data_IF_052451364372
#
_entry.id   IF_052451364372
#
_cell.length_a   1.000
_cell.length_b   1.000
_cell.length_c   1.000
_cell.angle_alpha   90.00
_cell.angle_beta   90.00
_cell.angle_gamma   90.00
#
_symmetry.space_group_name_H-M   'P 1'
#
loop_
_entity.id
_entity.type
_entity.pdbx_description
1 polymer ?
#
# COMPACT_ATOMS: atom_id res chain seq x y z
N UNK A 1 0.10 -31.85 11.06
CA UNK A 1 -0.35 -30.19 11.09
C UNK A 1 0.40 -29.08 9.98
N UNK A 2 -0.50 -28.52 9.42
CA UNK A 2 -0.36 -27.17 8.55
C UNK A 2 -0.31 -25.94 9.57
N UNK A 3 0.52 -25.00 9.29
CA UNK A 3 1.06 -23.71 9.50
C UNK A 3 0.67 -23.05 8.85
N UNK A 4 -0.33 -21.60 8.42
CA UNK A 4 0.01 -20.83 7.47
C UNK A 4 0.62 -19.48 8.49
N UNK A 5 1.78 -18.96 8.12
CA UNK A 5 2.49 -17.59 8.57
C UNK A 5 2.03 -16.76 7.72
N UNK A 6 1.40 -15.65 7.75
CA UNK A 6 0.57 -14.74 7.00
C UNK A 6 1.07 -13.21 7.75
N UNK A 7 2.15 -12.96 8.37
CA UNK A 7 2.94 -11.37 8.89
C UNK A 7 2.82 -10.48 7.91
N UNK A 8 2.64 -8.95 8.57
CA UNK A 8 3.23 -7.83 7.38
C UNK A 8 4.87 -7.73 8.48
N UNK A 9 5.42 -6.95 7.95
CA UNK A 9 6.46 -6.03 8.59
C UNK A 9 6.15 -5.39 9.47
N UNK A 10 7.68 -5.50 10.05
CA UNK A 10 7.91 -5.06 11.62
C UNK A 10 8.45 -3.60 10.73
N UNK A 11 7.50 -2.61 10.77
CA UNK A 11 8.26 -1.29 10.17
C UNK A 11 9.47 -0.98 11.09
N UNK A 12 10.64 -0.24 10.26
CA UNK A 12 11.71 -0.01 10.50
C UNK A 12 12.54 -0.89 11.24
N UNK A 13 12.06 -2.43 11.01
CA UNK A 13 13.14 -3.33 11.66
C UNK A 13 12.95 -4.75 10.83
N UNK A 14 11.93 -4.86 10.47
CA UNK A 14 11.89 -6.49 9.46
C UNK A 14 11.17 -6.61 8.46
N UNK A 15 11.04 -7.02 7.24
CA UNK A 15 10.54 -6.87 6.05
C UNK A 15 9.51 -8.34 6.57
N UNK A 16 8.11 -8.69 5.59
CA UNK A 16 7.41 -9.12 5.98
C UNK A 16 7.67 -10.69 6.46
N UNK A 17 8.78 -10.63 4.84
CA UNK A 17 9.34 -12.19 4.58
C UNK A 17 10.35 -12.47 5.53
N UNK A 18 11.27 -11.81 6.28
CA UNK A 18 11.93 -12.02 7.23
C UNK A 18 11.11 -12.15 8.62
N UNK A 19 10.16 -11.62 9.06
CA UNK A 19 9.15 -11.90 10.35
C UNK A 19 8.77 -13.39 10.09
N UNK A 20 8.01 -13.68 8.50
CA UNK A 20 7.50 -15.02 8.57
C UNK A 20 8.84 -16.30 8.55
N UNK A 21 10.11 -15.66 7.87
CA UNK A 21 11.70 -17.05 8.73
C UNK A 21 11.36 -17.34 10.13
N UNK A 22 11.67 -16.05 10.81
CA UNK A 22 11.55 -15.92 12.25
C UNK A 22 11.03 -16.70 12.82
N UNK A 23 9.53 -16.45 12.45
CA UNK A 23 8.24 -17.10 13.35
C UNK A 23 8.52 -18.88 12.52
N UNK A 24 8.82 -18.99 11.47
CA UNK A 24 9.08 -20.46 10.91
C UNK A 24 10.00 -21.15 11.92
N UNK A 25 11.02 -20.57 11.98
CA UNK A 25 12.24 -21.10 12.65
C UNK A 25 11.71 -21.40 13.97
N UNK A 26 11.35 -20.60 14.66
CA UNK A 26 10.55 -20.59 16.30
C UNK A 26 9.66 -21.88 15.90
N UNK A 27 8.99 -22.01 15.31
CA UNK A 27 7.82 -23.40 15.29
C UNK A 27 8.57 -24.80 14.95
N UNK A 28 9.63 -25.03 14.41
CA UNK A 28 10.40 -25.74 13.67
C UNK A 28 11.23 -26.49 14.84
N UNK A 29 11.82 -25.74 16.08
CA UNK A 29 11.93 -26.38 17.12
C UNK A 29 10.90 -26.80 18.06
N UNK A 30 9.68 -26.60 17.72
CA UNK A 30 8.45 -27.72 18.94
C UNK A 30 7.85 -28.97 17.60
N UNK A 31 7.80 -28.34 16.22
CA UNK A 31 6.96 -28.89 15.34
C UNK A 31 8.23 -29.31 14.11
N UNK A 32 8.95 -30.49 13.94
CA UNK A 32 10.06 -30.41 13.03
C UNK A 32 9.14 -31.04 11.93
N UNK A 33 8.38 -31.49 12.02
CA UNK A 33 7.46 -32.38 10.93
C UNK A 33 6.23 -31.02 10.49
N UNK A 34 6.17 -30.64 10.76
CA UNK A 34 4.93 -29.32 10.56
C UNK A 34 4.81 -29.01 9.10
N UNK A 35 4.31 -28.57 8.43
CA UNK A 35 3.79 -28.19 6.97
C UNK A 35 3.99 -26.86 7.26
N UNK A 36 4.80 -25.94 7.19
CA UNK A 36 4.87 -24.33 7.52
C UNK A 36 4.58 -23.88 5.80
N UNK A 37 3.47 -22.62 5.87
CA UNK A 37 3.36 -22.23 4.75
C UNK A 37 3.25 -20.77 4.51
N UNK A 38 4.70 -20.06 4.40
CA UNK A 38 5.09 -18.82 4.79
C UNK A 38 4.53 -18.24 3.72
N UNK A 39 3.42 -16.71 3.81
CA UNK A 39 2.54 -16.15 3.08
C UNK A 39 2.65 -14.72 3.74
N UNK A 40 4.06 -13.83 3.53
CA UNK A 40 4.24 -12.75 3.74
C UNK A 40 2.78 -11.57 2.98
N UNK A 41 2.89 -11.13 3.49
CA UNK A 41 1.79 -10.23 3.81
C UNK A 41 2.11 -8.12 3.86
N UNK A 42 1.19 -7.63 3.28
CA UNK A 42 1.18 -6.10 2.94
C UNK A 42 -0.24 -5.39 2.84
N UNK A 43 -0.28 -4.44 3.61
CA UNK A 43 -1.95 -3.71 3.14
C UNK A 43 -1.92 -2.78 2.30
N UNK A 44 -0.92 -2.24 1.27
CA UNK A 44 -1.10 -1.93 0.01
C UNK A 44 -0.33 -0.61 0.29
N UNK A 45 0.99 -0.37 1.42
CA UNK A 45 1.82 0.61 1.68
C UNK A 45 3.31 -0.14 1.50
N UNK A 46 3.85 0.56 2.24
CA UNK A 46 5.70 -0.01 1.94
C UNK A 46 5.67 -1.44 1.62
N UNK A 47 6.50 -2.22 1.07
CA UNK A 47 6.74 -3.52 1.07
C UNK A 47 5.87 -4.49 0.41
N UNK A 48 5.16 -3.98 -0.24
CA UNK A 48 4.03 -4.64 -1.25
C UNK A 48 5.12 -5.49 -2.05
N UNK A 49 5.86 -4.92 -3.05
CA UNK A 49 6.25 -5.83 -4.20
C UNK A 49 7.18 -6.55 -3.10
N UNK A 50 7.92 -6.76 -2.55
CA UNK A 50 8.83 -7.31 -1.57
C UNK A 50 8.28 -8.91 -1.27
N UNK A 51 6.85 -8.26 -0.60
CA UNK A 51 5.82 -9.62 0.07
C UNK A 51 5.50 -10.34 -1.25
N UNK A 52 4.85 -9.90 -2.33
CA UNK A 52 4.05 -10.60 -3.37
C UNK A 52 5.54 -10.79 -4.13
N UNK A 53 6.36 -10.70 -4.26
CA UNK A 53 8.08 -11.27 -5.24
C UNK A 53 8.54 -12.50 -4.06
N UNK A 54 8.61 -12.77 -2.77
CA UNK A 54 8.85 -13.41 -1.94
C UNK A 54 7.72 -14.59 -1.91
N UNK A 55 6.13 -14.93 -2.19
CA UNK A 55 5.66 -15.76 -2.62
C UNK A 55 5.30 -15.95 -4.01
N UNK A 56 5.27 -15.30 -4.56
CA UNK A 56 5.74 -15.20 -6.73
C UNK A 56 6.75 -15.28 -7.11
N UNK A 57 6.51 -16.46 -8.10
CA UNK A 57 7.78 -16.44 -9.09
C UNK A 57 7.58 -14.96 -9.96
N UNK A 58 8.45 -14.01 -9.56
CA UNK A 58 8.32 -12.97 -10.33
C UNK A 58 9.93 -12.16 -10.14
N UNK A 59 9.76 -10.89 -11.25
CA UNK A 59 10.75 -10.17 -11.05
C UNK A 59 10.85 -8.84 -10.46
N UNK A 60 12.19 -8.27 -10.02
CA UNK A 60 12.54 -7.02 -9.28
C UNK A 60 12.87 -6.18 -10.40
N UNK A 61 12.57 -5.21 -11.09
CA UNK A 61 12.70 -4.01 -11.78
C UNK A 61 13.00 -3.11 -11.60
N UNK A 62 13.63 -2.28 -12.41
CA UNK A 62 13.64 -0.79 -11.53
C UNK A 62 13.59 0.09 -12.81
N UNK A 63 13.36 1.01 -12.77
CA UNK A 63 13.28 2.25 -14.25
C UNK A 63 13.35 3.58 -13.45
N UNK A 64 14.65 4.65 -14.28
CA UNK A 64 14.68 5.76 -14.05
C UNK A 64 13.65 7.01 -14.46
N UNK A 65 13.07 6.94 -13.48
CA UNK A 65 11.78 8.03 -13.28
C UNK A 65 11.95 9.61 -12.76
N UNK A 66 11.28 10.74 -12.76
CA UNK A 66 11.16 11.48 -12.37
C UNK A 66 10.72 11.58 -10.29
N UNK A 67 11.34 11.86 -9.80
CA UNK A 67 11.24 11.84 -8.10
C UNK A 67 9.82 13.19 -8.35
N UNK A 68 9.45 13.04 -6.98
CA UNK A 68 8.42 13.94 -6.52
C UNK A 68 8.85 15.87 -6.83
N UNK A 69 10.66 15.96 -6.32
CA UNK A 69 10.41 17.33 -6.57
C UNK A 69 11.53 17.26 -7.98
N UNK A 70 11.12 16.75 -8.73
CA UNK A 70 11.98 16.64 -10.33
C UNK A 70 12.98 15.89 -10.44
N UNK A 71 13.49 15.77 -9.45
CA UNK A 71 14.82 14.63 -9.44
C UNK A 71 15.25 13.71 -9.99
N UNK A 72 15.57 12.77 -10.73
CA UNK A 72 15.78 11.57 -11.44
C UNK A 72 16.10 10.27 -9.78
N UNK A 73 15.39 9.74 -9.91
CA UNK A 73 15.35 8.58 -8.92
C UNK A 73 15.57 6.98 -9.66
N UNK A 74 15.83 6.10 -8.97
CA UNK A 74 15.52 4.91 -9.81
C UNK A 74 14.27 4.24 -9.25
N UNK A 75 13.37 3.95 -9.53
CA UNK A 75 12.37 3.54 -8.60
C UNK A 75 12.06 1.90 -9.33
N UNK A 76 11.68 1.28 -7.85
CA UNK A 76 11.81 -0.30 -7.81
C UNK A 76 10.43 -0.74 -8.19
N UNK A 77 9.46 -1.86 -8.98
CA UNK A 77 8.67 -2.34 -9.60
C UNK A 77 8.47 -3.65 -9.68
N UNK A 78 7.31 -4.51 -9.09
CA UNK A 78 7.02 -6.12 -9.49
C UNK A 78 7.00 -6.25 -10.27
N UNK A 79 7.41 -7.37 -11.15
CA UNK A 79 6.66 -7.96 -12.37
C UNK A 79 6.18 -9.24 -12.21
N UNK A 80 5.00 -9.99 -12.76
CA UNK A 80 5.18 -11.21 -12.66
C UNK A 80 4.75 -11.57 -14.18
N UNK A 81 5.71 -12.37 -14.63
CA UNK A 81 5.78 -12.24 -15.96
C UNK A 81 4.46 -13.40 -16.71
N UNK A 82 4.16 -14.63 -15.89
CA UNK A 82 3.26 -15.68 -16.23
C UNK A 82 1.76 -15.11 -16.12
N UNK A 83 1.43 -13.96 -16.02
CA UNK A 83 0.15 -13.43 -15.88
C UNK A 83 0.01 -11.64 -15.95
N UNK A 84 1.62 -11.37 -16.75
CA UNK A 84 1.82 -10.14 -17.31
C UNK A 84 0.97 -9.14 -15.96
N UNK A 85 0.96 -9.71 -15.13
CA UNK A 85 1.15 -8.22 -13.51
C UNK A 85 1.96 -7.44 -13.12
N UNK A 86 1.60 -6.34 -13.06
CA UNK A 86 2.93 -5.45 -12.96
C UNK A 86 2.24 -4.60 -11.20
N UNK A 87 3.20 -4.63 -10.17
CA UNK A 87 2.96 -3.66 -8.74
C UNK A 87 3.97 -3.17 -8.63
N UNK A 88 3.11 -1.93 -8.27
CA UNK A 88 3.63 -0.34 -8.18
C UNK A 88 3.50 0.38 -7.38
N UNK A 89 4.47 0.37 -6.33
CA UNK A 89 4.38 1.17 -5.51
C UNK A 89 4.67 2.67 -5.36
N UNK A 90 3.31 4.01 -5.39
CA UNK A 90 3.87 4.94 -6.15
C UNK A 90 5.02 5.61 -5.41
N UNK A 91 5.22 5.16 -4.08
CA UNK A 91 6.17 6.00 -3.20
C UNK A 91 7.43 5.91 -3.42
N UNK A 92 7.74 4.30 -4.28
CA UNK A 92 8.84 4.21 -4.91
C UNK A 92 9.62 5.88 -5.89
N UNK A 93 8.56 6.49 -7.01
CA UNK A 93 8.70 7.32 -7.51
C UNK A 93 8.34 8.91 -6.59
N UNK A 94 7.41 8.74 -6.12
CA UNK A 94 6.47 10.03 -5.68
C UNK A 94 6.23 10.02 -3.76
N UNK A 95 7.24 9.50 -3.46
CA UNK A 95 6.81 9.29 -1.73
C UNK A 95 7.91 10.31 -0.80
N UNK A 96 7.21 10.17 0.10
CA UNK A 96 7.81 11.07 1.30
C UNK A 96 8.95 11.29 1.79
N UNK A 97 9.68 9.47 1.48
CA UNK A 97 11.03 9.10 1.58
C UNK A 97 11.64 9.64 0.47
N UNK A 98 11.74 10.11 -0.97
CA UNK A 98 12.18 10.77 -1.43
C UNK A 98 12.46 12.24 -1.03
N UNK A 99 11.93 12.70 0.06
CA UNK A 99 12.34 14.14 0.39
C UNK A 99 12.28 14.43 1.85
N UNK A 100 13.81 14.96 1.90
CA UNK A 100 14.19 15.23 3.24
C UNK A 100 12.74 16.45 4.03
N UNK A 101 12.93 16.26 4.91
CA UNK A 101 11.97 16.20 6.17
C UNK A 101 11.36 18.40 5.78
N UNK A 102 12.69 18.98 5.80
CA UNK A 102 12.68 20.54 4.93
C UNK A 102 12.89 20.98 3.77
N UNK A 103 12.58 19.85 3.31
CA UNK A 103 12.28 20.17 1.80
C UNK A 103 10.56 19.50 0.83
N UNK A 104 10.11 19.28 1.70
CA UNK A 104 8.39 19.04 1.84
C UNK A 104 8.14 20.20 1.37
N UNK A 105 7.03 19.93 -0.16
CA UNK A 105 6.58 21.15 -0.77
C UNK A 105 5.08 20.38 -1.61
N UNK A 106 4.42 20.22 -0.54
CA UNK A 106 3.14 19.70 -1.50
C UNK A 106 2.46 20.45 -2.64
N UNK A 107 2.91 21.88 -2.62
CA UNK A 107 2.02 22.46 -3.92
C UNK A 107 3.03 22.36 -5.03
N UNK A 108 4.33 22.10 -5.13
CA UNK A 108 5.37 21.67 -6.49
C UNK A 108 5.22 20.07 -7.16
N UNK A 109 5.22 19.11 -5.64
CA UNK A 109 5.07 17.83 -5.39
C UNK A 109 4.55 16.77 -6.91
N UNK A 110 4.88 16.18 -7.31
CA UNK A 110 4.58 15.69 -8.78
C UNK A 110 4.18 14.20 -9.21
N UNK A 111 3.57 13.42 -9.13
CA UNK A 111 3.18 12.04 -9.37
C UNK A 111 3.83 11.87 -10.57
N UNK A 112 4.05 12.51 -11.44
CA UNK A 112 4.96 12.40 -13.09
C UNK A 112 5.89 11.15 -13.00
N UNK A 113 6.55 11.11 -11.97
CA UNK A 113 7.39 9.54 -12.41
C UNK A 113 6.68 8.36 -11.92
N UNK A 114 5.46 8.25 -10.97
CA UNK A 114 4.39 7.13 -10.40
C UNK A 114 3.81 6.86 -12.59
N UNK A 115 3.27 7.70 -12.75
CA UNK A 115 3.22 7.79 -14.02
C UNK A 115 3.91 7.11 -15.53
N UNK A 116 5.39 7.59 -15.46
CA UNK A 116 6.22 6.93 -16.14
C UNK A 116 6.99 5.34 -15.47
N UNK A 117 5.96 5.53 -14.31
CA UNK A 117 6.28 3.58 -13.67
C UNK A 117 4.88 2.72 -14.64
N UNK A 118 3.93 3.58 -14.42
CA UNK A 118 2.93 2.93 -15.18
C UNK A 118 3.16 2.51 -16.73
N UNK A 119 3.73 3.84 -17.35
CA UNK A 119 4.53 3.48 -19.04
C UNK A 119 5.38 2.07 -19.09
N UNK A 120 5.82 2.27 -17.76
CA UNK A 120 7.32 1.24 -18.35
C UNK A 120 6.65 0.13 -17.74
N UNK A 121 5.33 -0.36 -17.11
CA UNK A 121 4.41 -1.64 -17.23
C UNK A 121 4.07 -1.76 -18.16
N UNK A 122 3.36 -0.53 -18.97
CA UNK A 122 2.97 -1.03 -20.22
C UNK A 122 3.83 -1.77 -21.63
N UNK A 123 4.91 -0.87 -21.41
CA UNK A 123 6.39 -1.20 -22.37
C UNK A 123 6.61 -2.97 -21.79
N UNK A 124 5.97 -3.49 -20.71
CA UNK A 124 6.44 -4.39 -20.36
C UNK A 124 5.50 -5.16 -20.90
N UNK A 125 4.08 -4.93 -21.26
CA UNK A 125 3.14 -5.61 -21.85
C UNK A 125 1.75 -6.14 -20.61
N UNK A 126 2.04 -5.28 -19.55
CA UNK A 126 0.87 -5.07 -18.33
C UNK A 126 -0.33 -5.29 -18.85
N UNK A 127 -0.93 -6.63 -18.28
CA UNK A 127 -2.47 -6.61 -18.54
C UNK A 127 -2.91 -5.79 -17.32
N UNK A 128 -2.70 -6.23 -16.46
CA UNK A 128 -2.93 -6.11 -15.02
C UNK A 128 -2.27 -4.98 -14.45
N UNK A 129 -2.35 -4.05 -13.88
CA UNK A 129 -1.48 -2.97 -12.91
C UNK A 129 -2.05 -2.90 -11.29
N UNK A 130 -1.30 -3.12 -10.24
CA UNK A 130 -1.50 -3.34 -9.10
C UNK A 130 -0.99 -2.01 -8.56
N UNK A 131 -1.70 -0.94 -8.05
CA UNK A 131 -1.01 0.69 -7.73
C UNK A 131 -1.01 0.14 -6.65
N UNK A 132 0.15 0.37 -6.07
CA UNK A 132 -0.26 0.94 -3.78
C UNK A 132 0.15 2.22 -3.86
N UNK A 133 -0.92 2.86 -3.39
CA UNK A 133 -0.53 4.33 -3.12
C UNK A 133 -0.59 5.02 -1.91
N UNK A 134 -0.20 4.19 -0.88
CA UNK A 134 1.05 4.62 0.33
C UNK A 134 1.48 5.50 0.56
N UNK A 135 2.53 6.23 1.19
CA UNK A 135 3.47 7.07 1.44
C UNK A 135 3.62 8.25 0.47
N UNK A 136 2.49 8.87 -0.21
CA UNK A 136 2.89 9.61 -0.91
C UNK A 136 3.05 11.13 -0.36
N UNK A 137 4.16 11.92 -1.31
CA UNK A 137 4.77 13.07 -0.85
C UNK A 137 3.86 14.56 -1.99
N UNK A 138 2.80 13.73 -2.62
CA UNK A 138 2.22 14.53 -3.49
C UNK A 138 0.60 15.06 -3.19
N UNK A 139 0.53 16.44 -4.15
CA UNK A 139 -0.87 16.51 -3.69
C UNK A 139 -1.28 17.48 -5.27
N UNK A 140 -0.75 16.78 -5.74
CA UNK A 140 -1.40 17.08 -7.39
C UNK A 140 -2.73 16.25 -8.17
N UNK A 141 -3.26 15.74 -7.42
CA UNK A 141 -4.83 15.11 -7.90
C UNK A 141 -4.21 13.95 -9.19
N UNK A 142 -2.80 13.58 -8.72
CA UNK A 142 -2.32 12.95 -10.04
C UNK A 142 -1.87 13.31 -11.82
N UNK A 143 -2.12 14.58 -11.52
CA UNK A 143 -2.12 15.65 -12.33
C UNK A 143 -0.78 14.93 -13.56
N UNK A 144 0.37 14.93 -12.73
CA UNK A 144 1.64 14.32 -12.75
C UNK A 144 1.73 13.25 -13.61
N UNK A 145 1.09 12.30 -13.13
CA UNK A 145 1.25 10.81 -13.19
C UNK A 145 0.19 11.07 -14.83
N UNK A 146 -1.05 11.70 -15.18
CA UNK A 146 -1.85 11.63 -16.38
C UNK A 146 -0.93 12.09 -17.56
N UNK A 147 -0.32 13.41 -16.98
CA UNK A 147 0.57 13.94 -17.94
C UNK A 147 2.19 13.10 -18.55
N UNK A 148 2.17 12.03 -17.58
CA UNK A 148 3.37 11.05 -18.64
C UNK A 148 2.56 9.53 -19.19
N UNK A 149 1.28 9.92 -19.11
CA UNK A 149 0.34 9.00 -19.67
C UNK A 149 0.12 9.86 -20.79
N UNK A 150 0.17 10.75 -21.54
CA UNK A 150 -0.10 11.41 -22.55
C UNK A 150 -1.32 12.33 -22.41
N UNK A 151 -1.62 13.01 -21.09
CA UNK A 151 -3.06 13.82 -21.32
C UNK A 151 -1.82 15.49 -20.92
N UNK A 152 -2.30 16.20 -22.16
CA UNK A 152 -2.12 17.37 -21.79
C UNK A 152 -3.01 18.32 -21.20
N UNK A 153 -2.12 18.84 -19.93
CA UNK A 153 -3.23 19.63 -19.10
C UNK A 153 -2.14 21.52 -19.33
N UNK A 154 -3.48 22.00 -20.13
CA UNK A 154 -2.65 23.30 -20.34
C UNK A 154 -3.86 24.72 -20.01
N UNK A 155 -2.62 25.56 -19.83
CA UNK A 155 -3.17 27.27 -19.81
C UNK A 155 -3.89 27.52 -20.73
N UNK A 156 -4.77 28.51 -19.84
CA UNK A 156 -5.17 29.49 -21.27
C UNK A 156 -4.70 30.44 -22.50
N UNK A 157 -3.53 29.71 -22.50
CA UNK A 157 -2.38 30.33 -23.88
C UNK A 157 -2.15 29.00 -24.21
N UNK A 158 -2.57 27.75 -23.96
CA UNK A 158 -2.36 26.44 -24.44
C UNK A 158 -0.70 26.25 -24.72
N UNK A 159 -0.01 26.63 -22.99
CA UNK A 159 1.19 25.82 -22.84
C UNK A 159 1.01 25.40 -21.78
N UNK A 160 1.40 24.37 -21.56
CA UNK A 160 1.17 22.88 -20.74
C UNK A 160 1.81 23.37 -19.38
N UNK A 161 1.11 23.14 -18.57
CA UNK A 161 1.28 23.34 -16.63
C UNK A 161 2.43 22.84 -15.96
N UNK A 162 3.68 24.01 -15.64
CA UNK A 162 4.35 23.13 -14.41
C UNK A 162 3.62 22.21 -13.80
N UNK A 163 4.70 20.96 -13.31
CA UNK A 163 4.54 20.30 -11.97
C UNK A 163 3.95 20.76 -10.94
N UNK A 164 3.20 19.73 -10.32
CA UNK A 164 2.64 20.36 -8.98
C UNK A 164 1.11 20.63 -8.84
N UNK A 165 0.64 20.74 -6.94
CA UNK A 165 -1.03 20.82 -7.32
C UNK A 165 -1.30 22.17 -7.45
N UNK A 166 -0.13 23.36 -7.02
CA UNK A 166 -0.84 24.63 -7.31
C UNK A 166 -1.07 25.09 -8.54
N UNK A 167 -0.50 24.57 -9.20
CA UNK A 167 -0.30 25.08 -11.07
C UNK A 167 -1.52 24.31 -11.28
N UNK A 168 -2.58 23.86 -11.24
CA UNK A 168 -3.85 23.19 -11.48
C UNK A 168 -4.44 24.33 -11.25
N UNK A 169 -4.64 25.15 -10.24
CA UNK A 169 -5.58 26.90 -10.55
C UNK A 169 -5.53 27.19 -12.07
N UNK A 170 -4.20 27.55 -13.03
CA UNK A 170 -4.15 27.99 -13.93
C UNK A 170 -4.74 27.01 -15.18
N UNK A 171 -5.18 25.66 -14.85
CA UNK A 171 -5.60 24.98 -15.99
C UNK A 171 -7.02 25.52 -16.75
N UNK A 172 -6.57 25.56 -17.68
CA UNK A 172 -8.04 25.77 -18.77
C UNK A 172 -8.53 24.86 -19.48
N UNK A 173 -7.69 23.87 -19.80
CA UNK A 173 -7.70 23.07 -21.28
C UNK A 173 -7.26 21.53 -20.10
N UNK A 174 -7.94 20.35 -20.74
CA UNK A 174 -7.43 18.67 -20.29
C UNK A 174 -7.37 18.42 -22.00
N UNK A 175 -6.92 17.69 -22.54
CA UNK A 175 -6.63 17.47 -24.15
C UNK A 175 -6.01 15.95 -23.65
N UNK A 176 -7.01 15.31 -24.02
CA UNK A 176 -6.45 13.13 -24.10
C UNK A 176 -6.25 13.05 -25.36
N UNK A 177 -5.88 13.86 -26.34
CA UNK A 177 -5.37 13.34 -27.81
C UNK A 177 -4.44 12.17 -27.82
N UNK A 178 -3.55 12.23 -27.21
CA UNK A 178 -2.69 12.08 -26.80
C UNK A 178 -2.30 10.71 -25.66
N UNK A 179 -3.29 10.71 -24.94
CA UNK A 179 -3.33 9.87 -23.96
C UNK A 179 -3.09 8.27 -24.44
N UNK A 180 -2.36 7.57 -24.02
CA UNK A 180 -1.57 6.23 -24.14
C UNK A 180 -3.50 5.12 -25.01
N UNK A 181 -3.34 4.64 -26.04
CA UNK A 181 -4.05 3.46 -26.18
C UNK A 181 -4.21 2.73 -25.09
N UNK A 182 -3.53 1.87 -24.96
CA UNK A 182 -2.89 0.76 -24.13
C UNK A 182 -4.21 0.80 -23.50
N UNK A 183 -4.15 2.15 -22.17
CA UNK A 183 -5.03 2.20 -20.96
C UNK A 183 -6.29 1.62 -21.36
N UNK A 184 -6.78 1.35 -22.42
CA UNK A 184 -8.09 1.03 -22.20
C UNK A 184 -8.15 -0.38 -22.55
N UNK A 185 -7.01 -1.06 -22.24
CA UNK A 185 -6.98 -2.19 -22.17
C UNK A 185 -6.39 -3.45 -21.38
N UNK A 186 -6.13 -2.44 -20.13
CA UNK A 186 -5.39 -2.35 -18.74
C UNK A 186 -5.91 -3.12 -17.78
N UNK A 187 -6.07 -3.42 -16.61
CA UNK A 187 -6.76 -3.49 -15.61
C UNK A 187 -5.86 -3.03 -14.40
N UNK A 188 -6.66 -1.96 -13.98
CA UNK A 188 -6.24 -1.20 -12.46
C UNK A 188 -7.07 -1.63 -11.30
N UNK A 189 -5.70 -1.99 -10.61
CA UNK A 189 -6.15 -2.30 -8.96
C UNK A 189 -5.57 -1.17 -8.00
N UNK A 190 -5.94 -0.44 -6.91
CA UNK A 190 -5.36 0.13 -6.37
C UNK A 190 -5.38 -0.18 -5.00
N UNK A 191 -4.55 -0.97 -4.61
CA UNK A 191 -4.69 -1.27 -3.30
C UNK A 191 -4.26 -0.02 -2.22
N UNK A 192 -5.59 0.27 -1.90
CA UNK A 192 -5.62 1.35 -0.54
C UNK A 192 -6.78 1.24 0.32
N UNK A 193 -6.99 1.67 1.33
CA UNK A 193 -7.92 1.94 2.51
C UNK A 193 -8.37 2.48 2.79
N UNK A 194 -8.29 3.87 2.37
CA UNK A 194 -8.82 5.45 2.44
C UNK A 194 -10.21 5.99 1.70
N UNK A 195 -10.89 6.16 2.30
CA UNK A 195 -12.48 6.94 1.61
C UNK A 195 -12.70 8.18 1.57
N UNK A 196 -11.30 8.94 1.65
CA UNK A 196 -11.53 10.17 1.12
C UNK A 196 -11.74 10.92 -0.19
N UNK A 197 -13.05 11.68 0.16
CA UNK A 197 -13.16 12.13 -1.44
C UNK A 197 -12.34 13.13 -1.43
N UNK A 198 -11.91 13.50 -3.24
CA UNK A 198 -11.08 14.64 -3.64
C UNK A 198 -10.59 16.25 -2.91
N UNK A 199 -11.71 16.77 -2.68
CA UNK A 199 -11.88 18.16 -1.73
C UNK A 199 -12.61 18.13 -0.44
N UNK A 200 -12.72 19.52 -0.11
CA UNK A 200 -13.74 19.70 1.31
C UNK A 200 -13.20 19.22 2.36
N UNK A 201 -13.87 19.26 3.32
CA UNK A 201 -13.57 19.24 5.03
C UNK A 201 -12.60 17.81 4.91
N UNK A 202 -13.07 16.69 4.57
CA UNK A 202 -12.32 15.41 4.68
C UNK A 202 -11.36 14.69 3.30
N UNK A 203 -11.51 15.86 2.77
CA UNK A 203 -10.53 15.93 1.28
C UNK A 203 -9.02 15.73 1.35
N UNK A 204 -8.35 15.25 -0.10
CA UNK A 204 -7.34 15.18 0.42
C UNK A 204 -6.05 16.49 1.05
N UNK A 205 -6.50 17.66 0.33
CA UNK A 205 -5.39 18.11 0.56
C UNK A 205 -5.85 19.03 2.49
N UNK A 206 -6.81 18.80 2.88
CA UNK A 206 -7.23 19.13 4.44
C UNK A 206 -6.41 18.42 5.26
N UNK A 207 -6.93 16.91 4.57
CA UNK A 207 -6.30 15.66 5.85
C UNK A 207 -4.78 15.23 5.53
N UNK A 208 -4.22 15.07 4.44
CA UNK A 208 -2.98 14.94 3.72
C UNK A 208 -2.00 15.77 3.84
N UNK A 209 -2.27 17.44 3.32
CA UNK A 209 -1.29 18.26 3.05
C UNK A 209 -1.15 18.67 4.11
N UNK A 210 -1.25 18.58 5.39
CA UNK A 210 0.11 19.41 6.16
C UNK A 210 1.37 18.16 6.36
N UNK A 211 1.19 16.83 6.12
CA UNK A 211 2.18 15.96 6.79
C UNK A 211 3.41 16.07 5.13
N UNK A 212 2.70 16.78 4.45
CA UNK A 212 3.12 16.69 2.83
C UNK A 212 4.26 18.37 2.79
N UNK A 213 3.95 19.04 4.10
CA UNK A 213 4.85 20.27 3.62
C UNK A 213 3.71 21.57 3.70
N UNK A 214 2.40 21.23 3.24
CA UNK A 214 1.50 22.38 3.07
C UNK A 214 0.91 23.11 4.54
N UNK A 215 1.12 24.78 4.48
CA UNK A 215 0.87 25.57 5.32
C UNK A 215 -0.84 25.52 5.47
N UNK A 216 -1.68 26.01 6.24
CA UNK A 216 -3.09 26.27 6.19
C UNK A 216 -3.82 26.98 5.49
N UNK A 217 -2.84 27.88 4.32
CA UNK A 217 -3.04 28.74 3.57
C UNK A 217 -2.97 28.37 2.20
N UNK A 218 -2.00 27.39 2.40
CA UNK A 218 -1.93 26.22 0.72
C UNK A 218 -2.22 25.39 0.63
N UNK A 219 -3.21 24.85 2.07
CA UNK A 219 -4.13 23.74 1.90
C UNK A 219 -5.64 24.21 1.41
N UNK A 220 -5.67 25.21 1.64
CA UNK A 220 -6.84 25.89 0.90
C UNK A 220 -7.02 25.98 -0.74
N UNK A 221 -5.37 26.64 -1.23
CA UNK A 221 -5.26 26.97 -1.95
C UNK A 221 -5.18 25.38 -2.42
N UNK A 222 -4.72 24.57 -2.52
CA UNK A 222 -4.77 23.04 -3.18
C UNK A 222 -5.99 22.55 -3.20
N UNK A 223 -6.69 22.49 -2.00
CA UNK A 223 -7.86 22.45 -2.74
C UNK A 223 -8.84 23.10 -3.39
N UNK A 224 -9.18 24.11 -3.21
CA UNK A 224 -9.50 24.65 -4.59
C UNK A 224 -8.89 24.05 -6.16
N UNK A 225 -7.42 24.48 -6.09
CA UNK A 225 -6.76 23.94 -7.39
C UNK A 225 -6.93 22.39 -7.64
N UNK A 226 -7.69 21.57 -6.76
CA UNK A 226 -7.89 20.29 -7.24
C UNK A 226 -9.44 19.96 -7.68
N UNK A 227 -9.97 21.00 -6.65
CA UNK A 227 -11.91 21.05 -7.24
C UNK A 227 -11.76 21.43 -8.93
N UNK A 228 -10.91 22.52 -9.24
CA UNK A 228 -10.82 23.54 -10.78
C UNK A 228 -10.29 21.83 -11.80
N UNK A 229 -9.43 21.48 -11.21
CA UNK A 229 -8.72 20.08 -12.13
C UNK A 229 -9.87 19.24 -11.93
N UNK A 230 -10.66 18.70 -11.57
CA UNK A 230 -11.53 17.60 -11.41
C UNK A 230 -12.96 18.27 -12.06
N UNK A 231 -13.08 19.51 -12.27
CA UNK A 231 -14.26 20.35 -13.26
C UNK A 231 -13.45 19.96 -14.21
N UNK A 232 -12.81 20.29 -14.77
CA UNK A 232 -12.61 20.45 -16.00
C UNK A 232 -12.07 19.06 -16.73
N UNK A 233 -11.94 18.21 -15.77
CA UNK A 233 -11.15 16.66 -16.15
C UNK A 233 -13.22 16.23 -16.38
N UNK A 234 -13.77 16.60 -15.46
CA UNK A 234 -15.27 15.84 -15.79
C UNK A 234 -16.31 16.51 -17.16
N UNK A 235 -15.73 17.57 -17.10
CA UNK A 235 -15.64 17.73 -19.04
C UNK A 235 -15.23 17.24 -20.35
N UNK A 236 -14.20 17.06 -19.65
CA UNK A 236 -12.99 16.32 -20.90
C UNK A 236 -13.81 14.60 -20.76
N UNK A 237 -14.06 13.90 -20.17
CA UNK A 237 -14.59 12.55 -19.75
C UNK A 237 -15.96 12.28 -20.04
N UNK A 238 -16.57 13.63 -19.90
CA UNK A 238 -17.87 13.34 -19.34
C UNK A 238 -18.48 12.02 -18.08
N UNK A 239 -17.50 12.27 -16.70
CA UNK A 239 -17.64 11.63 -16.28
C UNK A 239 -17.10 12.30 -14.49
N UNK A 240 -17.43 12.29 -13.38
CA UNK A 240 -17.23 13.51 -11.79
C UNK A 240 -16.96 12.07 -11.01
N UNK A 241 -15.77 11.70 -10.64
CA UNK A 241 -15.68 10.98 -9.48
C UNK A 241 -15.14 11.30 -8.46
N UNK A 242 -14.99 12.87 -8.04
CA UNK A 242 -14.39 13.93 -7.34
C UNK A 242 -14.85 13.77 -5.89
N UNK A 243 -16.21 13.01 -5.62
CA UNK A 243 -17.13 12.70 -4.35
C UNK A 243 -16.67 11.13 -4.23
N UNK A 244 -16.29 10.57 -5.10
CA UNK A 244 -16.31 8.59 -4.86
C UNK A 244 -15.46 8.60 -3.77
N UNK A 245 -15.42 7.67 -3.12
CA UNK A 245 -14.58 7.10 -2.05
C UNK A 245 -13.16 6.70 -2.19
N UNK A 246 -12.23 7.17 -1.96
CA UNK A 246 -10.72 6.88 -2.21
C UNK A 246 -10.38 8.54 -3.04
N UNK A 247 -11.31 9.04 -3.90
CA UNK A 247 -10.55 9.81 -4.80
C UNK A 247 -9.48 10.83 -4.51
N UNK A 248 -9.44 11.11 -2.95
CA UNK A 248 -8.45 12.17 -2.16
C UNK A 248 -7.15 11.19 -1.80
N UNK A 249 -7.28 9.63 -2.16
CA UNK A 249 -6.24 9.18 -1.59
C UNK A 249 -4.97 9.43 -2.51
N UNK A 250 -3.85 9.84 -1.96
CA UNK A 250 -2.67 9.78 -2.28
C UNK A 250 -2.67 11.07 -2.88
N UNK A 251 -3.10 11.97 -2.53
CA UNK A 251 -3.18 13.60 -2.90
C UNK A 251 -4.17 13.83 -4.00
N UNK A 252 -4.99 12.80 -4.32
CA UNK A 252 -6.01 12.59 -5.18
C UNK A 252 -5.17 11.96 -6.63
N UNK A 253 -3.99 11.08 -6.14
CA UNK A 253 -3.97 10.53 -7.39
C UNK A 253 -4.96 9.71 -7.25
N UNK A 254 -6.03 9.10 -6.41
CA UNK A 254 -6.70 8.44 -6.60
C UNK A 254 -8.22 8.85 -7.59
N UNK A 255 -7.82 10.00 -7.45
CA UNK A 255 -9.25 10.39 -8.38
C UNK A 255 -8.37 10.42 -9.83
N UNK A 256 -7.23 10.50 -10.08
CA UNK A 256 -6.59 10.32 -11.40
C UNK A 256 -6.70 9.32 -11.81
N UNK A 257 -6.40 7.88 -11.22
CA UNK A 257 -6.91 6.69 -11.67
C UNK A 257 -8.16 5.96 -11.44
N UNK A 258 -9.18 6.55 -10.81
CA UNK A 258 -10.65 6.48 -11.33
C UNK A 258 -11.34 6.88 -12.12
N UNK A 259 -10.62 8.23 -12.91
CA UNK A 259 -11.25 8.99 -13.97
C UNK A 259 -10.70 8.32 -14.99
N UNK A 260 -9.24 8.46 -15.10
CA UNK A 260 -8.67 8.12 -16.57
C UNK A 260 -8.26 6.61 -16.76
N UNK A 261 -8.17 5.79 -15.85
CA UNK A 261 -7.39 4.63 -15.82
C UNK A 261 -9.05 3.40 -15.81
N UNK A 262 -9.91 4.36 -14.62
CA UNK A 262 -11.21 3.07 -14.91
C UNK A 262 -10.80 2.26 -13.53
N UNK A 263 -10.16 2.83 -12.48
CA UNK A 263 -9.21 1.72 -11.33
C UNK A 263 -10.22 1.44 -10.40
N UNK A 264 -9.83 0.20 -10.57
CA UNK A 264 -11.16 -0.42 -9.09
C UNK A 264 -10.16 0.02 -7.72
N UNK A 265 -10.74 0.26 -6.57
CA UNK A 265 -10.48 0.52 -5.65
C UNK A 265 -10.75 -0.86 -4.90
N UNK A 266 -9.27 -1.55 -4.14
CA UNK A 266 -9.72 -2.61 -3.25
C UNK A 266 -8.32 -2.80 -1.95
N UNK A 267 -8.98 -3.12 -0.80
CA UNK A 267 -8.25 -3.27 0.18
C UNK A 267 -7.27 -3.68 -0.22
N UNK A 268 -5.90 -3.15 0.28
CA UNK A 268 -4.17 -3.57 0.23
C UNK A 268 -4.70 -5.01 0.55
N UNK A 269 -4.96 -5.52 1.60
CA UNK A 269 -4.38 -7.07 2.32
C UNK A 269 -5.10 -7.85 1.24
N UNK A 270 -6.32 -7.08 0.89
CA UNK A 270 -7.33 -8.73 -0.19
C UNK A 270 -6.33 -8.93 -1.72
N UNK A 271 -5.83 -7.32 -1.97
CA UNK A 271 -5.22 -7.73 -3.08
C UNK A 271 -4.33 -8.49 -2.97
N UNK A 272 -2.90 -8.29 -1.84
CA UNK A 272 -1.98 -8.91 -1.56
C UNK A 272 -2.52 -10.39 -1.40
N UNK A 273 -3.64 -10.55 -0.45
CA UNK A 273 -3.72 -12.23 -0.37
C UNK A 273 -4.42 -13.02 -1.45
N UNK A 274 -4.89 -11.96 -2.38
CA UNK A 274 -5.09 -12.72 -3.83
C UNK A 274 -3.89 -13.06 -4.27
N UNK A 275 -2.94 -12.40 -4.80
CA UNK A 275 -1.90 -12.74 -5.80
C UNK A 275 -1.10 -13.79 -4.84
N UNK A 276 -1.06 -13.94 -3.60
CA UNK A 276 -0.04 -14.62 -2.82
C UNK A 276 -0.59 -15.78 -2.52
N UNK A 277 -1.77 -16.16 -2.68
CA UNK A 277 -2.39 -17.49 -2.74
C UNK A 277 -3.00 -17.62 -1.12
N UNK A 278 -3.29 -16.71 -0.45
CA UNK A 278 -3.81 -17.07 0.53
C UNK A 278 -4.78 -17.82 0.93
N UNK A 279 -5.54 -17.56 0.71
CA UNK A 279 -7.11 -18.12 0.99
C UNK A 279 -6.77 -19.97 0.39
N UNK A 280 -6.09 -20.53 -0.47
CA UNK A 280 -5.74 -21.85 -0.96
C UNK A 280 -4.84 -22.17 -0.14
N UNK A 281 -3.71 -21.08 0.49
CA UNK A 281 -2.74 -21.85 1.67
C UNK A 281 -3.66 -21.73 3.19
N UNK A 282 -4.34 -21.12 3.87
CA UNK A 282 -5.71 -21.52 4.76
C UNK A 282 -6.24 -22.86 4.77
N UNK A 283 -6.70 -23.16 3.37
CA UNK A 283 -7.53 -24.38 3.30
C UNK A 283 -6.85 -25.79 3.51
N UNK A 284 -7.20 -26.47 5.02
CA UNK A 284 -7.08 -27.03 5.67
C UNK A 284 -5.75 -26.94 6.08
N UNK A 285 -5.56 -25.97 6.89
CA UNK A 285 -4.67 -25.40 8.01
C UNK A 285 -5.19 -25.54 9.42
N UNK A 286 -4.40 -26.05 10.19
CA UNK A 286 -4.69 -26.33 11.61
C UNK A 286 -4.98 -25.10 12.39
N UNK A 287 -3.85 -23.88 12.01
CA UNK A 287 -3.57 -22.56 12.35
C UNK A 287 -3.18 -21.58 11.46
N UNK A 288 -3.16 -20.40 11.51
CA UNK A 288 -2.69 -19.28 10.99
C UNK A 288 -2.17 -18.16 12.02
N UNK A 289 -1.32 -18.12 11.80
CA UNK A 289 0.03 -16.79 12.53
C UNK A 289 0.40 -15.70 12.01
N UNK A 290 -0.76 -14.94 12.05
CA UNK A 290 -0.03 -12.99 11.43
C UNK A 290 0.85 -12.39 12.18
N UNK A 291 0.70 -10.89 12.02
CA UNK A 291 1.77 -9.89 12.99
C UNK A 291 1.60 -8.87 12.08
N UNK A 292 2.16 -7.36 12.97
CA UNK A 292 2.52 -6.63 12.25
C UNK A 292 3.42 -5.65 13.37
N UNK A 293 4.06 -4.70 13.15
CA UNK A 293 4.96 -3.76 14.16
C UNK A 293 4.34 -3.19 15.18
N UNK A 294 3.06 -3.07 15.45
CA UNK A 294 2.14 -2.41 16.30
C UNK A 294 0.46 -2.97 15.88
N UNK A 295 -0.29 -3.63 16.87
CA UNK A 295 -1.15 -4.35 17.00
C UNK A 295 -1.94 -3.39 17.88
N UNK A 296 -3.48 -2.82 17.45
CA UNK A 296 -3.96 -1.87 18.32
C UNK A 296 -5.70 -1.87 17.34
N UNK A 297 -6.86 -0.73 17.90
CA UNK A 297 -7.59 -0.47 17.14
C UNK A 297 -8.01 -0.17 16.41
N UNK A 298 -6.68 0.49 15.70
CA UNK A 298 -6.37 1.11 14.21
C UNK A 298 -6.34 -0.16 13.24
N UNK A 299 -5.68 -1.67 13.72
CA UNK A 299 -5.89 -2.80 12.82
C UNK A 299 -7.12 -2.96 12.20
N UNK A 300 -8.48 -2.62 12.99
CA UNK A 300 -9.85 -2.40 12.60
C UNK A 300 -9.96 -2.07 11.66
N UNK A 301 -9.07 -1.27 10.75
CA UNK A 301 -9.34 -0.33 9.35
C UNK A 301 -8.40 -0.51 8.29
N UNK A 302 -8.52 -2.11 8.39
CA UNK A 302 -7.73 -2.59 6.68
C UNK A 302 -6.14 -3.40 7.04
N UNK A 303 -6.04 -3.24 8.40
CA UNK A 303 -4.43 -3.56 8.65
C UNK A 303 -4.34 -5.41 7.85
N UNK A 304 -3.27 -6.02 7.71
CA UNK A 304 -2.83 -6.51 7.38
C UNK A 304 -3.39 -8.13 8.59
N UNK A 305 -3.20 -7.85 9.40
CA UNK A 305 -3.65 -9.19 10.59
C UNK A 305 -5.43 -9.34 10.62
N UNK A 306 -6.35 -8.08 10.42
CA UNK A 306 -7.63 -7.89 10.46
C UNK A 306 -7.63 -8.48 9.12
N UNK A 307 -7.31 -8.64 7.63
CA UNK A 307 -7.86 -9.21 6.24
C UNK A 307 -7.14 -10.61 6.49
N UNK A 308 -5.93 -10.80 7.13
CA UNK A 308 -5.53 -12.43 7.45
C UNK A 308 -6.71 -13.09 8.12
N UNK A 309 -7.18 -12.35 9.23
CA UNK A 309 -8.21 -13.12 10.39
C UNK A 309 -9.74 -13.47 9.33
N UNK A 310 -9.70 -12.55 8.87
CA UNK A 310 -11.79 -12.73 7.92
C UNK A 310 -11.32 -13.55 6.83
N UNK A 311 -10.19 -14.39 5.93
CA UNK A 311 -9.91 -14.84 5.21
C UNK A 311 -9.19 -16.27 6.11
N UNK A 312 -8.91 -16.40 7.36
CA UNK A 312 -8.70 -17.49 8.40
C UNK A 312 -10.15 -18.18 8.68
N UNK A 313 -10.98 -17.54 9.21
CA UNK A 313 -12.12 -17.32 9.65
C UNK A 313 -13.29 -17.90 8.81
N UNK A 314 -13.41 -17.53 7.49
CA UNK A 314 -14.17 -18.55 5.93
C UNK A 314 -14.03 -19.85 6.01
N UNK A 315 -12.50 -20.27 6.10
CA UNK A 315 -12.06 -22.23 6.51
C UNK A 315 -12.52 -22.61 7.95
N UNK A 316 -12.76 -21.45 9.03
CA UNK A 316 -12.79 -22.35 10.34
C UNK A 316 -12.05 -22.35 11.31
N UNK A 317 -10.74 -21.55 10.66
CA UNK A 317 -9.31 -21.79 10.69
C UNK A 317 -8.73 -20.71 12.14
N UNK A 318 -8.33 -20.79 13.64
CA UNK A 318 -7.70 -20.14 14.19
C UNK A 318 -6.59 -19.56 13.76
N UNK A 319 -6.78 -18.09 14.47
CA UNK A 319 -5.78 -16.90 14.18
C UNK A 319 -4.85 -16.48 15.38
N UNK A 320 -3.98 -16.55 15.82
CA UNK A 320 -2.72 -16.36 16.38
C UNK A 320 -1.73 -14.65 15.68
N UNK A 321 -2.23 -13.34 16.58
CA UNK A 321 -1.26 -12.14 16.11
C UNK A 321 0.14 -12.43 17.05
N UNK A 322 1.47 -12.21 16.59
CA UNK A 322 2.58 -12.07 17.11
C UNK A 322 2.79 -10.43 16.56
N UNK A 323 3.15 -9.97 17.36
CA UNK A 323 3.27 -8.37 17.29
C UNK A 323 4.00 -8.02 17.90
N UNK A 324 4.83 -6.26 17.72
CA UNK A 324 6.39 -5.49 18.26
C UNK A 324 5.42 -5.53 19.97
N UNK A 325 4.21 -4.43 19.09
CA UNK A 325 3.71 -4.03 20.70
C UNK A 325 2.24 -4.63 20.33
N UNK A 326 1.37 -4.24 21.75
CA UNK A 326 0.11 -4.59 21.33
C UNK A 326 -0.33 -2.93 22.15
N UNK A 327 -1.24 -2.68 21.61
CA UNK A 327 -1.27 -1.10 21.69
C UNK A 327 -2.97 -1.08 22.35
N UNK A 328 -3.44 0.09 22.82
CA UNK A 328 -5.01 -0.02 23.24
C UNK A 328 -6.02 0.31 22.51
N UNK A 329 -6.74 -0.82 23.02
CA UNK A 329 -8.22 -1.59 21.86
C UNK A 329 -7.59 -2.48 21.33
N UNK A 330 -6.74 -3.08 21.19
CA UNK A 330 -6.40 -4.78 20.58
C UNK A 330 -7.48 -5.71 20.64
N UNK A 331 -8.03 -5.37 22.13
CA UNK A 331 -9.01 -6.39 22.49
C UNK A 331 -10.04 -6.58 21.72
N UNK A 332 -10.54 -5.72 20.76
CA UNK A 332 -11.58 -5.54 19.78
C UNK A 332 -11.54 -6.83 18.99
N UNK A 333 -9.79 -7.17 18.45
CA UNK A 333 -9.74 -7.61 17.96
C UNK A 333 -10.58 -9.10 17.95
N UNK A 334 -10.47 -9.52 18.90
CA UNK A 334 -11.01 -11.03 19.39
C UNK A 334 -12.50 -11.43 18.92
N UNK A 335 -13.15 -10.16 18.63
CA UNK A 335 -14.64 -10.37 18.66
C UNK A 335 -14.63 -10.70 16.65
N UNK A 336 -13.66 -9.96 16.19
CA UNK A 336 -13.53 -10.30 15.07
C UNK A 336 -12.67 -11.20 14.16
N UNK A 337 -12.31 -12.57 15.35
CA UNK A 337 -11.49 -13.31 14.55
C UNK A 337 -10.17 -13.44 14.67
N UNK A 338 -9.62 -12.81 15.66
CA UNK A 338 -8.40 -13.01 15.76
C UNK A 338 -8.47 -13.72 17.41
N UNK A 339 -7.71 -15.25 17.46
CA UNK A 339 -7.99 -16.05 18.79
C UNK A 339 -7.00 -15.37 20.17
N UNK A 340 -5.40 -15.11 19.73
CA UNK A 340 -5.06 -14.70 20.77
C UNK A 340 -3.98 -13.83 20.16
N UNK A 341 -3.51 -13.00 21.11
CA UNK A 341 -2.40 -12.08 20.67
C UNK A 341 -1.28 -11.76 21.46
N UNK A 342 0.10 -11.99 20.91
CA UNK A 342 1.10 -11.96 21.78
C UNK A 342 2.20 -10.71 21.48
N UNK A 343 3.14 -10.26 22.37
CA UNK A 343 3.48 -9.00 21.96
C UNK A 343 5.27 -9.56 21.88
N UNK A 344 6.09 -9.51 20.95
CA UNK A 344 7.35 -10.00 20.75
C UNK A 344 8.17 -9.68 22.17
N UNK A 345 8.54 -8.85 22.86
CA UNK A 345 9.46 -8.31 23.91
C UNK A 345 8.65 -9.70 24.80
N UNK A 346 9.99 -9.91 25.83
CA UNK A 346 9.95 -10.41 27.07
C UNK A 346 10.34 -9.64 27.96
N UNK A 347 9.99 -8.42 28.10
CA UNK A 347 10.25 -7.37 29.10
C UNK A 347 10.78 -6.15 28.68
N UNK A 348 10.70 -5.03 29.41
CA UNK A 348 11.24 -3.57 29.20
C UNK A 348 12.36 -3.72 28.98
N UNK A 349 12.62 -3.04 26.97
CA UNK A 349 13.53 -2.98 26.18
C UNK A 349 13.17 -1.98 25.68
N UNK A 350 14.34 -0.83 25.22
CA UNK A 350 14.19 0.46 23.97
C UNK A 350 13.93 -0.15 22.81
N UNK A 351 13.33 0.68 21.99
CA UNK A 351 12.20 0.52 20.62
C UNK A 351 13.70 0.14 19.68
N UNK A 352 14.91 0.86 19.79
CA UNK A 352 16.47 0.69 19.13
C UNK A 352 16.26 -1.09 19.79
N UNK A 353 16.02 -1.17 20.67
CA UNK A 353 16.99 -2.80 20.96
C UNK A 353 16.05 -3.74 20.49
N UNK A 354 14.60 -3.72 20.65
CA UNK A 354 13.39 -4.62 20.03
C UNK A 354 13.50 -5.07 18.50
N UNK A 355 13.60 -3.30 17.85
CA UNK A 355 13.87 -3.21 16.66
C UNK A 355 15.68 -4.05 16.08
N UNK A 356 16.21 -4.09 16.38
CA UNK A 356 17.26 -4.93 16.41
C UNK A 356 17.65 -6.49 16.68
N UNK A 357 16.78 -6.86 17.73
CA UNK A 357 16.53 -8.02 18.36
C UNK A 357 15.35 -8.92 17.63
N UNK A 358 14.62 -7.96 17.10
CA UNK A 358 13.23 -8.67 16.31
C UNK A 358 13.26 -10.18 15.74
N UNK A 359 14.30 -10.43 14.95
CA UNK A 359 14.61 -11.68 14.36
C UNK A 359 14.74 -13.01 15.55
N UNK A 360 15.40 -12.59 16.86
CA UNK A 360 15.69 -13.19 18.04
C UNK A 360 14.40 -13.63 18.77
N UNK A 361 13.12 -12.07 18.84
CA UNK A 361 12.38 -12.38 19.66
C UNK A 361 11.11 -12.94 19.16
N UNK A 362 11.09 -12.94 17.83
CA UNK A 362 9.86 -13.77 17.04
C UNK A 362 10.35 -14.66 17.25
N UNK A 363 11.11 -15.50 16.89
CA UNK A 363 11.49 -17.08 17.04
C UNK A 363 11.30 -17.46 18.60
N UNK A 364 11.68 -16.73 19.38
CA UNK A 364 11.28 -17.27 20.79
C UNK A 364 9.69 -17.33 20.92
N UNK A 365 9.30 -16.11 20.70
CA UNK A 365 7.44 -16.04 20.79
C UNK A 365 7.18 -16.83 20.36
N UNK A 366 7.30 -17.63 18.88
CA UNK A 366 6.95 -18.31 17.86
C UNK A 366 7.14 -19.95 18.99
N UNK A 367 8.34 -19.92 19.45
CA UNK A 367 8.49 -21.52 19.78
C UNK A 367 7.66 -21.09 21.02
N UNK A 368 7.65 -20.05 22.07
CA UNK A 368 6.35 -20.32 23.11
C UNK A 368 4.85 -20.28 23.05
N UNK A 369 4.87 -20.34 21.85
CA UNK A 369 2.96 -20.68 21.40
C UNK A 369 3.29 -21.83 21.04
N UNK A 370 4.11 -22.24 20.36
CA UNK A 370 3.79 -23.54 19.74
C UNK A 370 4.06 -24.53 21.22
N UNK A 371 4.94 -24.30 22.03
CA UNK A 371 4.48 -24.97 23.36
C UNK A 371 2.99 -25.04 23.68
N UNK A 372 2.76 -24.16 23.63
CA UNK A 372 1.49 -23.93 24.45
C UNK A 372 0.41 -24.58 24.12
N UNK A 373 0.83 -24.73 22.70
CA UNK A 373 -0.27 -25.21 21.58
C UNK A 373 -0.35 -26.89 21.43
N UNK A 374 0.90 -27.22 21.73
CA UNK A 374 1.43 -28.80 21.65
C UNK A 374 0.35 -29.27 23.40
N UNK A 375 0.15 -28.56 24.29
CA UNK A 375 -0.32 -28.88 25.70
C UNK A 375 -1.19 -29.00 25.08
N UNK A 376 -2.55 -28.77 24.38
CA UNK A 376 -3.56 -28.40 24.38
C UNK A 376 -3.75 -29.59 22.78
N UNK A 377 -3.37 -30.12 22.32
CA UNK A 377 -3.09 -31.34 21.48
C UNK A 377 -3.05 -32.22 22.23
N UNK A 378 -1.96 -32.99 22.95
CA UNK A 378 -1.20 -33.96 23.46
C UNK A 378 -2.67 -34.29 24.55
N UNK A 379 -3.65 -33.63 24.98
CA UNK A 379 -4.83 -33.94 25.67
C UNK A 379 -5.78 -34.32 25.07
#
# INVERSE_FOLDING_TARGET
>A
MKIVIAPDSFKDSLSAQGVAEAIALGLAQVWPHATLVKCPMADGGEGTVESILAACEGELRRTRVRGPLGTAVDAAWGWLPHNHTAIIEMAEASGLQLVPLGQRDACISSTFGTGELIRAALDAGAQRVILAIGGSATNDGGAGAVQALGVKLLDAQGQTLVPGGLALAQLARVDLSELDPRLAHVRFDIAADVNNPLCGPHGASVIFGPQKGASPAQVQQLDQALGHFAELCAQALDKDVRDEPGSGAAGGLGFAAKAFLSAQFQAGVEVVAELVGLAEAVKGADLVITGEGRFDAQTLRGKTPFGVARIAKRHDVPVIVIAGTLGEGYQELYEHGIDAAFAVTSGPMSLEQACAEAPRLLRERATDIARVWQLAIDR
#
